data_IF_036528981752
#
_entry.id   IF_036528981752
#
_cell.length_a   1.000
_cell.length_b   1.000
_cell.length_c   1.000
_cell.angle_alpha   90.00
_cell.angle_beta   90.00
_cell.angle_gamma   90.00
#
_symmetry.space_group_name_H-M   'P 1'
#
loop_
_entity.id
_entity.type
_entity.pdbx_description
1 polymer ?
#
# COMPACT_ATOMS: atom_id res chain seq x y z
N UNK A 1 -7.14 22.89 -2.52
CA UNK A 1 -6.36 22.25 -3.22
C UNK A 1 -6.92 22.41 -4.38
N UNK A 2 -5.68 22.49 -5.37
CA UNK A 2 -5.98 23.18 -7.07
C UNK A 2 -6.28 21.66 -7.80
N UNK A 3 -6.81 21.08 -8.69
CA UNK A 3 -7.15 20.10 -9.17
C UNK A 3 -5.81 19.69 -9.38
N UNK A 4 -4.92 20.41 -9.74
CA UNK A 4 -3.59 20.05 -10.38
C UNK A 4 -3.17 18.93 -9.48
N UNK A 5 -2.94 19.85 -7.93
CA UNK A 5 -2.24 19.34 -6.70
C UNK A 5 -2.45 17.70 -6.33
N UNK A 6 -4.40 17.82 -6.31
CA UNK A 6 -4.84 16.59 -5.87
C UNK A 6 -4.36 15.65 -6.93
N UNK A 7 -4.52 15.67 -8.21
CA UNK A 7 -4.11 14.69 -8.97
C UNK A 7 -2.71 14.04 -9.20
N UNK A 8 -1.35 15.49 -8.83
CA UNK A 8 -0.23 14.63 -8.92
C UNK A 8 -0.28 13.83 -7.01
N UNK A 9 -0.85 13.94 -6.22
CA UNK A 9 -0.62 13.37 -5.13
C UNK A 9 -1.56 11.93 -5.56
N UNK A 10 -2.76 12.21 -5.92
CA UNK A 10 -2.81 10.63 -6.92
C UNK A 10 -1.73 9.59 -7.42
N UNK A 11 -1.67 10.47 -8.04
CA UNK A 11 -0.62 9.79 -9.23
C UNK A 11 0.82 9.20 -8.36
N UNK A 12 1.29 9.71 -7.27
CA UNK A 12 2.45 9.57 -6.09
C UNK A 12 1.89 8.40 -5.23
N UNK A 13 0.34 8.21 -4.81
CA UNK A 13 0.05 6.96 -4.25
C UNK A 13 0.02 6.30 -5.01
N UNK A 14 -0.69 5.93 -6.61
CA UNK A 14 -0.45 4.97 -7.38
C UNK A 14 0.75 4.34 -7.82
N UNK A 15 1.89 5.38 -7.77
CA UNK A 15 2.95 4.72 -8.10
C UNK A 15 3.89 4.68 -6.55
N UNK A 16 3.22 4.59 -5.96
CA UNK A 16 4.37 4.33 -4.46
C UNK A 16 3.57 2.92 -4.36
N UNK A 17 2.24 2.15 -4.34
CA UNK A 17 1.43 1.35 -4.78
C UNK A 17 2.19 0.12 -5.44
N UNK A 18 2.90 0.73 -6.96
CA UNK A 18 3.02 -0.11 -7.86
C UNK A 18 4.77 -0.46 -7.07
N UNK A 19 5.23 0.73 -6.33
CA UNK A 19 6.74 -0.15 -6.25
C UNK A 19 7.11 -1.00 -5.08
N UNK A 20 5.64 -0.92 -4.33
CA UNK A 20 5.33 -1.82 -2.99
C UNK A 20 5.52 -2.99 -3.43
N UNK A 21 4.62 -3.41 -4.68
CA UNK A 21 4.51 -4.55 -4.96
C UNK A 21 5.30 -5.66 -4.86
N UNK A 22 6.74 -5.31 -5.28
CA UNK A 22 8.17 -6.31 -5.17
C UNK A 22 8.33 -6.46 -3.79
N UNK A 23 8.33 -5.30 -3.00
CA UNK A 23 8.91 -5.19 -1.38
C UNK A 23 7.39 -6.34 -0.48
N UNK A 24 6.76 -6.58 -1.06
CA UNK A 24 5.45 -7.02 -0.56
C UNK A 24 5.46 -7.91 -0.81
N UNK A 25 5.93 -8.51 -1.83
CA UNK A 25 6.26 -10.15 -2.41
C UNK A 25 7.88 -10.60 -1.66
N UNK A 26 8.43 -9.63 -1.28
CA UNK A 26 9.75 -10.09 -1.01
C UNK A 26 9.84 -10.32 0.69
N UNK A 27 8.67 -9.83 1.31
CA UNK A 27 8.49 -10.13 2.81
C UNK A 27 7.72 -11.09 2.98
N UNK A 28 6.81 -11.41 1.92
CA UNK A 28 6.20 -13.08 2.38
C UNK A 28 6.60 -14.08 1.98
N UNK A 29 7.91 -14.11 0.71
CA UNK A 29 8.20 -15.12 0.88
C UNK A 29 9.11 -15.06 1.53
N UNK A 30 10.09 -14.45 2.28
CA UNK A 30 11.61 -13.99 2.92
C UNK A 30 11.01 -14.05 4.27
N UNK A 31 9.99 -14.00 4.84
CA UNK A 31 9.84 -13.74 6.20
C UNK A 31 8.48 -14.90 6.79
N UNK A 32 7.98 -15.85 5.45
CA UNK A 32 7.19 -16.61 6.10
C UNK A 32 5.66 -16.32 6.91
N UNK A 33 5.77 -14.99 6.53
CA UNK A 33 4.15 -14.58 7.22
C UNK A 33 3.34 -14.36 6.23
N UNK A 34 2.07 -13.76 6.62
CA UNK A 34 0.74 -13.71 5.98
C UNK A 34 0.84 -12.32 5.19
N UNK A 35 -0.61 -12.61 4.36
CA UNK A 35 -0.14 -11.26 3.29
C UNK A 35 -1.29 -10.15 4.57
N UNK A 36 -1.59 -10.45 5.56
CA UNK A 36 -2.43 -9.34 6.39
C UNK A 36 -0.99 -8.79 6.88
N UNK A 37 -0.14 -9.82 7.59
CA UNK A 37 1.08 -9.09 8.07
C UNK A 37 2.07 -8.47 7.40
N UNK A 38 2.77 -8.54 5.85
CA UNK A 38 3.02 -7.90 5.15
C UNK A 38 2.43 -6.66 5.20
N UNK A 39 1.33 -6.64 4.77
CA UNK A 39 0.49 -4.99 4.84
C UNK A 39 0.90 -4.32 6.09
N UNK A 40 0.41 -5.03 7.22
CA UNK A 40 0.44 -3.68 8.41
C UNK A 40 2.16 -3.23 8.58
N UNK A 41 3.00 -4.07 8.04
CA UNK A 41 3.97 -3.89 7.99
C UNK A 41 4.54 -2.47 7.14
N UNK A 42 4.12 -3.35 5.71
CA UNK A 42 4.21 -1.68 5.11
C UNK A 42 3.11 -0.81 5.20
N UNK A 43 2.47 -0.78 6.22
CA UNK A 43 1.86 0.87 6.24
C UNK A 43 2.34 1.10 7.61
N UNK A 44 2.94 0.43 8.75
CA UNK A 44 3.36 0.85 9.77
C UNK A 44 5.26 1.70 9.28
N UNK A 45 5.47 1.53 8.36
CA UNK A 45 6.85 1.86 7.64
C UNK A 45 6.51 3.21 6.36
N UNK A 46 5.14 3.67 6.19
CA UNK A 46 4.86 4.48 5.46
C UNK A 46 4.73 5.92 6.10
N UNK A 47 4.79 6.38 7.24
CA UNK A 47 5.24 7.47 8.16
C UNK A 47 6.29 7.58 8.07
N UNK A 48 7.72 7.00 7.90
CA UNK A 48 9.00 6.91 7.97
C UNK A 48 9.60 7.17 6.35
N UNK A 49 8.52 7.40 5.60
CA UNK A 49 8.92 7.98 4.19
C UNK A 49 8.82 9.39 4.49
N UNK A 50 9.85 10.16 3.50
CA UNK A 50 10.08 11.96 3.20
C UNK A 50 8.35 12.21 2.69
N UNK A 51 7.74 11.40 2.10
CA UNK A 51 6.79 11.68 1.28
C UNK A 51 5.77 12.61 2.14
N UNK A 52 5.68 12.81 3.56
CA UNK A 52 4.41 13.63 3.95
C UNK A 52 2.94 12.74 3.97
N UNK A 53 2.77 11.74 3.57
CA UNK A 53 1.32 11.04 3.31
C UNK A 53 0.32 11.17 4.76
N UNK A 54 -0.62 11.77 4.26
CA UNK A 54 -1.78 11.92 5.32
C UNK A 54 -2.42 10.59 5.65
N UNK A 55 -2.80 9.65 6.70
CA UNK A 55 -3.36 8.37 7.01
C UNK A 55 -4.25 8.54 5.78
N UNK A 56 -5.16 8.78 5.46
CA UNK A 56 -6.04 8.56 4.50
C UNK A 56 -5.50 7.97 3.00
N UNK A 57 -4.30 8.71 2.58
CA UNK A 57 -3.30 8.35 1.70
C UNK A 57 -2.68 7.18 1.84
N UNK A 58 -2.28 7.06 3.27
CA UNK A 58 -1.73 5.61 3.86
C UNK A 58 -2.52 4.51 3.37
N UNK A 59 -3.72 4.72 4.17
CA UNK A 59 -4.45 3.88 3.73
C UNK A 59 -4.87 3.38 2.37
N UNK A 60 -5.05 4.27 1.83
CA UNK A 60 -5.64 3.90 0.22
C UNK A 60 -4.31 3.36 -0.67
N UNK A 61 -2.97 4.01 -0.18
CA UNK A 61 -1.75 3.29 -0.71
C UNK A 61 -2.27 1.31 -0.29
N UNK A 62 -1.78 1.23 1.02
CA UNK A 62 -2.36 0.68 1.30
C UNK A 62 -2.76 -0.76 0.70
N UNK A 63 -4.35 -0.52 0.39
CA UNK A 63 -5.52 -1.07 -0.06
C UNK A 63 -5.85 -1.21 -1.74
N UNK A 64 -4.35 -0.35 -2.19
CA UNK A 64 -4.67 -0.53 -3.58
C UNK A 64 -3.28 -1.66 -4.23
N UNK A 65 -2.18 -1.47 -2.96
CA UNK A 65 -1.22 -2.44 -3.21
C UNK A 65 -1.91 -3.95 -3.04
N UNK A 66 -3.04 -4.06 -2.04
CA UNK A 66 -3.47 -5.40 -1.91
C UNK A 66 -4.68 -5.60 -2.98
N UNK A 67 -5.10 -4.59 -3.60
CA UNK A 67 -5.69 -5.08 -4.98
C UNK A 67 -4.79 -5.58 -5.88
N UNK A 68 -3.51 -4.68 -6.26
CA UNK A 68 -2.60 -5.13 -7.52
C UNK A 68 -2.23 -6.31 -7.07
N UNK A 69 -1.72 -6.89 -5.99
CA UNK A 69 -1.32 -8.04 -5.97
C UNK A 69 -2.26 -8.98 -5.51
N UNK A 70 -3.58 -8.81 -5.67
CA UNK A 70 -4.43 -10.32 -5.73
C UNK A 70 -4.74 -10.56 -4.57
N UNK A 71 -4.50 -9.73 -3.18
CA UNK A 71 -4.25 -10.38 -2.21
C UNK A 71 -6.25 -10.41 -1.32
N UNK A 72 -6.76 -9.35 -1.65
CA UNK A 72 -8.10 -9.06 -1.24
C UNK A 72 -9.14 -10.56 -1.75
N UNK A 73 -10.18 -10.53 -1.17
CA UNK A 73 -10.79 -12.16 -0.83
C UNK A 73 -11.75 -11.51 -1.54
N UNK A 74 -13.18 -12.53 -2.29
CA UNK A 74 -14.21 -12.14 -2.82
C UNK A 74 -15.04 -10.87 -2.60
N UNK A 75 -15.02 -10.46 -1.22
CA UNK A 75 -15.50 -9.49 -0.70
C UNK A 75 -14.67 -8.13 -0.76
N UNK A 76 -13.59 -8.02 -1.50
CA UNK A 76 -12.68 -7.32 -1.68
C UNK A 76 -12.00 -6.55 0.07
N UNK A 77 -11.57 -7.64 0.73
CA UNK A 77 -10.93 -7.61 2.01
C UNK A 77 -9.86 -9.04 2.00
N UNK A 78 -9.03 -8.55 2.66
CA UNK A 78 -8.06 -9.51 3.39
C UNK A 78 -8.24 -10.37 4.30
N UNK A 79 -8.13 -11.56 3.27
CA UNK A 79 -7.72 -13.02 4.44
C UNK A 79 -7.80 -12.87 5.42
N UNK A 80 -8.35 -13.77 6.59
CA UNK A 80 -7.96 -13.65 7.80
C UNK A 80 -8.74 -12.95 8.91
#
# INVERSE_FOLDING_TARGET
LLWAELLERHELCEDLAQMLGETARAQLHGLGITEADVLQRIRAGLPATDLDLTDGEMDWVTGRLAETLGWLDESGQLPG
#
